data_IF_059702386249
#
_entry.id   IF_059702386249
#
_cell.length_a   1.000
_cell.length_b   1.000
_cell.length_c   1.000
_cell.angle_alpha   90.00
_cell.angle_beta   90.00
_cell.angle_gamma   90.00
#
_symmetry.space_group_name_H-M   'P 1'
#
loop_
_entity.id
_entity.type
_entity.pdbx_description
1 polymer ?
#
# COMPACT_ATOMS: atom_id res chain seq x y z
N UNK A 1 -6.52 23.53 0.35
CA UNK A 1 -5.37 23.77 1.59
C UNK A 1 -5.75 23.28 2.76
N UNK A 2 -4.68 22.34 3.27
CA UNK A 2 -4.95 21.68 4.64
C UNK A 2 -4.79 22.97 5.69
N UNK A 3 -5.80 22.86 5.96
CA UNK A 3 -6.74 23.66 7.72
C UNK A 3 -5.16 23.40 8.79
N UNK A 4 -4.45 24.46 9.45
CA UNK A 4 -3.64 24.49 10.29
C UNK A 4 -4.19 23.20 11.26
N UNK A 5 -5.37 23.42 11.63
CA UNK A 5 -5.91 22.51 12.89
C UNK A 5 -5.78 20.83 12.18
N UNK A 6 -6.08 20.26 11.06
CA UNK A 6 -5.86 19.28 10.26
C UNK A 6 -3.95 18.69 10.08
N UNK A 7 -3.11 19.54 10.09
CA UNK A 7 -1.67 19.34 10.08
C UNK A 7 -1.40 19.30 11.30
N UNK A 8 -1.84 20.04 12.28
CA UNK A 8 -1.97 19.68 14.00
C UNK A 8 -2.04 18.32 14.35
N UNK A 9 -3.50 18.12 13.94
CA UNK A 9 -3.98 16.64 14.53
C UNK A 9 -3.11 15.63 13.62
N UNK A 10 -2.51 15.97 12.29
CA UNK A 10 -1.77 14.95 11.73
C UNK A 10 0.05 14.76 12.48
N UNK A 11 0.74 15.77 13.41
CA UNK A 11 1.61 15.79 13.99
C UNK A 11 1.39 14.89 15.43
N UNK A 12 0.03 15.14 16.32
CA UNK A 12 -0.13 14.88 17.16
C UNK A 12 -0.45 13.40 17.17
N UNK A 13 -0.93 12.61 16.04
CA UNK A 13 -1.55 11.42 16.21
C UNK A 13 0.19 10.50 15.76
N UNK A 14 1.11 11.50 14.60
CA UNK A 14 2.50 10.89 14.40
C UNK A 14 2.87 10.27 15.81
N UNK A 15 3.10 11.55 16.67
CA UNK A 15 4.19 11.62 17.96
C UNK A 15 3.30 10.98 19.32
N UNK A 16 2.31 10.86 19.34
CA UNK A 16 1.29 10.78 21.00
C UNK A 16 0.32 9.67 19.63
N UNK A 17 0.14 8.18 20.86
CA UNK A 17 -1.16 7.11 20.95
C UNK A 17 -2.08 7.75 21.17
N UNK A 18 -2.97 8.58 20.38
CA UNK A 18 -4.59 9.00 20.61
C UNK A 18 -5.40 7.72 20.78
N UNK A 19 -6.64 7.51 21.61
CA UNK A 19 -7.42 6.00 21.64
C UNK A 19 -8.63 7.05 21.15
N UNK A 20 -9.65 7.95 21.49
CA UNK A 20 -10.18 8.70 21.25
C UNK A 20 -10.77 10.34 20.87
N UNK A 21 -11.57 10.91 20.89
CA UNK A 21 -11.97 12.05 19.88
C UNK A 21 -11.40 13.10 21.15
N UNK A 22 -11.77 12.77 22.67
CA UNK A 22 -11.91 13.80 23.46
C UNK A 22 -10.37 13.83 23.74
N UNK A 23 -9.51 12.50 23.86
CA UNK A 23 -7.78 12.82 23.52
C UNK A 23 -7.21 13.72 22.78
N UNK A 24 -8.26 13.73 21.45
CA UNK A 24 -7.34 14.58 20.50
C UNK A 24 -8.16 15.80 20.49
N UNK A 25 -9.27 16.11 20.60
CA UNK A 25 -9.57 17.29 21.50
C UNK A 25 -8.86 18.15 22.71
N UNK A 26 -8.34 17.51 23.49
CA UNK A 26 -7.44 17.48 24.38
C UNK A 26 -5.91 18.07 24.44
N UNK A 27 -5.21 17.20 23.28
CA UNK A 27 -4.42 17.83 22.91
C UNK A 27 -4.33 18.86 21.50
N UNK A 28 -5.07 18.87 21.09
CA UNK A 28 -5.47 20.51 20.22
C UNK A 28 -5.55 21.59 21.01
N UNK A 29 -6.14 21.54 22.13
CA UNK A 29 -6.32 22.62 23.34
C UNK A 29 -4.87 22.72 23.93
N UNK A 30 -3.96 22.19 24.45
CA UNK A 30 -2.57 21.92 25.14
C UNK A 30 -2.01 22.93 24.13
N UNK A 31 -2.17 22.82 22.84
CA UNK A 31 -1.73 23.38 21.44
C UNK A 31 -2.34 24.56 21.01
N UNK A 32 -2.90 25.48 21.32
CA UNK A 32 -3.93 26.61 21.63
C UNK A 32 -4.82 26.36 20.22
N UNK A 33 -5.08 25.13 19.75
CA UNK A 33 -6.39 25.08 18.84
C UNK A 33 -7.72 24.87 19.71
N UNK A 34 -8.60 25.47 19.75
CA UNK A 34 -10.30 25.36 20.19
C UNK A 34 -10.94 24.57 19.13
N UNK A 35 -11.37 23.66 19.80
CA UNK A 35 -12.60 23.07 18.21
C UNK A 35 -13.49 22.04 19.06
N UNK A 36 -14.23 21.59 18.04
CA UNK A 36 -15.72 20.97 18.63
C UNK A 36 -15.18 19.17 18.51
N UNK A 37 -16.21 18.39 19.23
CA UNK A 37 -16.26 17.19 18.33
C UNK A 37 -16.60 17.25 17.49
N UNK A 38 -18.09 17.43 16.86
CA UNK A 38 -18.29 17.88 15.37
C UNK A 38 -17.18 17.52 14.47
N UNK A 39 -16.80 18.97 15.04
CA UNK A 39 -15.86 19.19 13.80
C UNK A 39 -14.27 18.37 13.44
N UNK A 40 -14.13 18.42 15.07
CA UNK A 40 -13.01 16.71 15.23
C UNK A 40 -13.70 15.58 13.99
N UNK A 41 -14.92 15.08 14.02
CA UNK A 41 -15.52 13.86 13.31
C UNK A 41 -14.99 14.37 11.88
N UNK A 42 -15.51 15.39 11.54
CA UNK A 42 -15.31 15.74 10.24
C UNK A 42 -13.99 15.88 9.58
N UNK A 43 -12.95 16.31 10.23
CA UNK A 43 -11.39 16.30 10.28
C UNK A 43 -10.76 14.95 10.08
N UNK A 44 -11.55 13.85 11.09
CA UNK A 44 -11.24 12.89 11.09
C UNK A 44 -11.44 11.66 10.13
N UNK A 45 -12.71 11.62 9.32
CA UNK A 45 -13.26 11.43 7.63
C UNK A 45 -12.91 12.39 6.50
N UNK A 46 -12.47 13.81 6.87
CA UNK A 46 -11.71 14.32 5.73
C UNK A 46 -9.91 13.93 5.36
N UNK A 47 -9.54 13.72 6.68
CA UNK A 47 -8.07 13.10 6.71
C UNK A 47 -8.31 11.45 6.54
N UNK A 48 -9.35 10.56 6.20
CA UNK A 48 -8.91 9.38 6.36
C UNK A 48 -8.24 8.65 7.58
N UNK A 49 -8.11 9.18 8.84
CA UNK A 49 -8.06 8.48 9.97
C UNK A 49 -8.71 7.07 10.22
N UNK A 50 -8.27 5.93 10.53
CA UNK A 50 -8.62 4.77 10.64
C UNK A 50 -7.96 4.80 12.44
N UNK A 51 -8.92 3.66 13.38
CA UNK A 51 -8.16 3.21 13.99
C UNK A 51 -7.51 1.62 14.31
N UNK A 52 -5.99 1.58 14.42
CA UNK A 52 -4.86 0.40 14.42
C UNK A 52 -5.08 0.49 15.94
N UNK A 53 -4.58 -1.21 15.60
CA UNK A 53 -4.00 -1.71 17.02
C UNK A 53 -2.48 -0.97 17.20
N UNK A 54 -2.61 -0.14 18.86
CA UNK A 54 -1.49 0.09 19.20
C UNK A 54 -0.04 -0.72 20.02
N UNK A 55 -0.73 -2.23 19.43
CA UNK A 55 0.74 -3.29 20.35
C UNK A 55 0.10 -3.29 21.46
N UNK A 56 -0.59 -2.56 22.48
CA UNK A 56 -0.72 -2.78 23.78
C UNK A 56 -2.27 -3.91 24.48
N UNK A 57 -2.49 -3.60 23.02
CA UNK A 57 -4.07 -4.46 23.17
C UNK A 57 -5.21 -3.10 22.98
N UNK A 58 -4.57 -2.03 22.96
CA UNK A 58 -5.54 -0.77 22.98
C UNK A 58 -5.47 -0.23 21.35
N UNK A 59 -6.30 0.68 20.76
CA UNK A 59 -6.25 1.17 19.38
C UNK A 59 -6.34 2.67 19.35
N UNK A 60 -5.27 3.44 18.27
CA UNK A 60 -4.96 4.62 18.46
C UNK A 60 -5.42 4.78 16.82
N UNK A 61 -5.72 6.13 16.83
CA UNK A 61 -6.00 6.99 15.13
C UNK A 61 -4.05 6.43 14.43
N UNK A 62 -4.49 6.31 13.24
CA UNK A 62 -3.70 6.36 12.20
C UNK A 62 -3.89 6.98 11.37
N UNK A 63 -3.30 7.32 10.17
CA UNK A 63 -3.41 8.02 9.11
C UNK A 63 -3.86 6.51 8.16
N UNK A 64 -4.36 6.59 7.24
CA UNK A 64 -5.67 5.17 6.58
C UNK A 64 -4.39 4.92 5.26
N UNK A 65 -3.21 4.20 5.57
CA UNK A 65 -2.75 3.46 4.16
C UNK A 65 -3.21 2.54 3.44
N UNK A 66 -4.62 2.04 3.80
CA UNK A 66 -5.25 1.28 2.95
C UNK A 66 -5.61 1.88 1.67
N UNK A 67 -6.31 3.06 1.64
CA UNK A 67 -6.74 3.78 0.67
C UNK A 67 -5.05 3.71 -0.40
N UNK A 68 -4.05 4.37 0.44
CA UNK A 68 -3.03 4.83 -0.50
C UNK A 68 -2.58 3.17 -1.44
N UNK A 69 -2.27 2.41 -0.24
CA UNK A 69 -2.32 0.81 -0.65
C UNK A 69 -3.21 0.26 -1.51
N UNK A 70 -4.25 0.89 -1.51
CA UNK A 70 -5.15 -0.01 -2.48
C UNK A 70 -5.20 0.79 -4.31
N UNK A 71 -5.21 2.08 -3.66
CA UNK A 71 -4.55 3.25 -5.10
C UNK A 71 -3.34 2.56 -5.58
N UNK A 72 -2.18 2.13 -4.89
CA UNK A 72 -1.08 1.38 -5.51
C UNK A 72 -1.47 0.35 -6.02
N UNK A 73 -2.17 -0.93 -5.56
CA UNK A 73 -2.18 -1.97 -5.85
C UNK A 73 -3.01 -1.77 -7.28
N UNK A 74 -4.32 -0.84 -7.07
CA UNK A 74 -5.18 -0.83 -8.37
C UNK A 74 -4.15 -0.10 -9.72
N UNK A 75 -2.98 0.84 -9.16
CA UNK A 75 -2.28 1.39 -10.27
C UNK A 75 -1.58 0.17 -11.01
N UNK A 76 -0.60 -0.57 -9.50
CA UNK A 76 -0.18 -1.76 -10.48
C UNK A 76 -0.51 -2.75 -11.08
N UNK A 77 -2.22 -3.49 -10.34
CA UNK A 77 -2.63 -4.08 -11.52
C UNK A 77 -2.96 -3.91 -13.37
N UNK A 78 -3.40 -2.05 -13.69
CA UNK A 78 -3.75 -1.94 -14.11
C UNK A 78 -2.51 -1.80 -15.52
N UNK A 79 -0.66 -1.35 -14.46
CA UNK A 79 0.15 -1.77 -15.39
C UNK A 79 0.39 -2.95 -15.63
N UNK A 80 0.39 -3.70 -14.86
CA UNK A 80 0.34 -5.07 -14.71
C UNK A 80 -0.60 -5.60 -16.57
N UNK A 81 -1.66 -5.70 -16.42
CA UNK A 81 -2.75 -5.60 -17.59
C UNK A 81 -2.04 -5.16 -18.58
N UNK A 82 -1.97 -3.93 -19.18
CA UNK A 82 -1.30 -3.23 -20.26
C UNK A 82 -0.07 -3.19 -20.21
N UNK A 83 0.37 -3.85 -20.10
CA UNK A 83 2.09 -4.06 -19.98
C UNK A 83 2.38 -5.82 -20.71
N UNK A 84 1.57 -6.70 -20.29
CA UNK A 84 2.39 -7.75 -19.97
C UNK A 84 1.59 -8.45 -21.14
N UNK A 85 2.19 -8.92 -22.03
CA UNK A 85 1.99 -10.23 -23.26
C UNK A 85 1.76 -11.57 -22.92
N UNK A 86 2.50 -11.90 -22.10
CA UNK A 86 2.83 -12.84 -21.79
C UNK A 86 3.56 -13.98 -20.54
N UNK A 87 3.32 -14.51 -20.04
CA UNK A 87 3.88 -15.26 -19.11
C UNK A 87 4.11 -16.51 -19.01
N UNK A 88 5.26 -17.33 -18.44
CA UNK A 88 5.35 -18.87 -18.56
C UNK A 88 7.01 -18.77 -17.30
N UNK A 89 6.42 -19.75 -16.74
CA UNK A 89 7.47 -20.66 -15.96
C UNK A 89 8.58 -21.86 -16.50
N UNK A 90 9.64 -21.61 -16.16
CA UNK A 90 10.41 -22.72 -16.15
C UNK A 90 11.17 -22.93 -15.23
N UNK A 91 11.32 -24.27 -14.33
CA UNK A 91 11.46 -24.65 -13.21
C UNK A 91 10.82 -23.62 -12.12
N UNK A 92 11.93 -22.54 -11.34
CA UNK A 92 12.14 -21.95 -10.50
C UNK A 92 11.81 -20.40 -10.74
N UNK A 93 12.05 -20.13 -12.26
CA UNK A 93 12.00 -18.90 -12.81
C UNK A 93 10.58 -18.46 -13.32
N UNK A 94 9.81 -17.70 -13.51
CA UNK A 94 8.54 -16.77 -14.32
C UNK A 94 9.11 -15.70 -14.88
N UNK A 95 9.06 -15.87 -16.15
CA UNK A 95 9.34 -15.07 -17.06
C UNK A 95 7.73 -13.99 -17.82
N UNK A 96 8.00 -12.71 -17.56
CA UNK A 96 7.35 -12.30 -18.33
C UNK A 96 7.53 -11.07 -19.25
N UNK A 97 6.72 -11.52 -20.11
CA UNK A 97 7.16 -10.69 -22.00
C UNK A 97 6.28 -9.18 -21.67
N UNK A 98 6.70 -7.92 -22.14
CA UNK A 98 6.16 -6.91 -22.06
C UNK A 98 6.03 -6.52 -23.02
N UNK A 99 5.13 -5.21 -23.18
CA UNK A 99 5.54 -4.70 -24.47
C UNK A 99 6.98 -3.39 -23.99
N UNK A 100 7.08 -3.16 -24.95
CA UNK A 100 8.82 -2.80 -25.36
C UNK A 100 9.18 -1.48 -24.22
N UNK A 101 10.05 -1.55 -23.56
CA UNK A 101 9.96 -0.39 -22.28
C UNK A 101 9.26 -0.49 -21.14
N UNK A 102 8.13 -1.34 -21.24
CA UNK A 102 7.64 -1.41 -19.80
C UNK A 102 8.27 -2.72 -18.68
N UNK A 103 9.13 -3.08 -19.05
CA UNK A 103 9.67 -4.00 -18.06
C UNK A 103 9.88 -4.01 -16.65
N UNK A 104 10.79 -2.47 -16.48
CA UNK A 104 10.49 -1.99 -14.95
C UNK A 104 9.92 -1.77 -14.48
N UNK A 105 8.65 -0.94 -15.16
CA UNK A 105 7.15 -0.40 -14.12
C UNK A 105 6.32 -1.97 -13.73
N UNK A 106 6.67 -3.01 -14.62
CA UNK A 106 5.52 -4.74 -13.94
C UNK A 106 6.54 -4.68 -13.29
N UNK A 107 8.24 -4.67 -13.16
CA UNK A 107 9.21 -5.23 -11.99
C UNK A 107 8.86 -4.75 -10.91
N UNK A 108 8.46 -3.06 -11.21
CA UNK A 108 8.47 -2.36 -9.98
C UNK A 108 7.00 -3.16 -9.21
N UNK A 109 5.81 -2.86 -9.89
CA UNK A 109 4.72 -3.08 -9.57
C UNK A 109 4.72 -4.91 -8.92
N UNK A 110 5.42 -5.32 -9.46
CA UNK A 110 5.79 -7.07 -8.60
C UNK A 110 6.52 -6.80 -7.47
N UNK A 111 7.53 -5.60 -7.37
CA UNK A 111 8.31 -5.73 -5.86
C UNK A 111 7.34 -5.28 -5.15
N UNK A 112 6.26 -5.10 -5.05
CA UNK A 112 5.62 -4.11 -4.63
C UNK A 112 4.05 -4.75 -4.23
N UNK A 113 4.37 -6.38 -4.91
CA UNK A 113 3.38 -7.57 -4.48
C UNK A 113 3.75 -8.16 -3.31
N UNK A 114 2.73 -8.62 -2.48
CA UNK A 114 3.49 -9.81 -1.44
C UNK A 114 2.91 -10.80 -2.09
N UNK A 115 4.43 -11.60 -3.17
CA UNK A 115 3.78 -13.13 -3.22
C UNK A 115 4.83 -13.85 -2.71
N UNK A 116 3.83 -14.86 -2.44
CA UNK A 116 4.08 -16.13 -1.50
C UNK A 116 5.46 -16.68 -2.14
N UNK A 117 6.49 -17.16 -2.15
CA UNK A 117 8.02 -17.44 -2.34
C UNK A 117 9.08 -16.76 -3.18
N UNK A 118 8.37 -15.78 -3.77
CA UNK A 118 9.13 -14.26 -4.66
C UNK A 118 10.85 -14.38 -3.43
N UNK A 119 11.91 -14.29 -4.44
CA UNK A 119 12.97 -14.12 -4.02
C UNK A 119 13.62 -12.81 -4.51
N UNK A 120 13.21 -12.57 -6.16
CA UNK A 120 13.26 -11.17 -6.46
C UNK A 120 12.93 -11.03 -7.81
N UNK A 121 12.90 -10.41 -8.25
CA UNK A 121 12.78 -9.95 -9.88
C UNK A 121 13.98 -9.20 -10.78
N UNK A 122 14.35 -9.73 -11.54
CA UNK A 122 15.01 -8.48 -12.76
C UNK A 122 14.03 -7.99 -14.04
N UNK A 123 14.52 -6.89 -13.91
CA UNK A 123 13.87 -6.28 -15.42
C UNK A 123 14.74 -6.12 -16.47
N UNK A 124 14.87 -6.49 -17.85
CA UNK A 124 15.14 -6.06 -18.65
C UNK A 124 14.82 -4.94 -19.56
N UNK A 125 14.74 -4.63 -21.11
CA UNK A 125 13.60 -3.93 -21.91
C UNK A 125 11.95 -4.57 -21.71
N UNK A 126 12.23 -5.49 -22.45
CA UNK A 126 10.64 -6.35 -22.39
C UNK A 126 10.50 -7.33 -21.77
N UNK A 127 11.22 -7.83 -20.74
CA UNK A 127 11.40 -9.11 -20.47
C UNK A 127 11.48 -8.70 -18.48
N UNK A 128 10.68 -9.53 -18.08
CA UNK A 128 11.06 -9.98 -16.34
C UNK A 128 11.39 -10.83 -15.73
N UNK A 129 12.48 -11.37 -15.48
CA UNK A 129 12.43 -12.27 -14.46
C UNK A 129 12.46 -12.71 -12.98
N UNK A 130 11.55 -13.21 -12.59
CA UNK A 130 10.86 -13.21 -11.38
C UNK A 130 11.28 -15.12 -10.71
N UNK A 131 12.66 -14.80 -9.71
CA UNK A 131 13.71 -15.79 -9.22
C UNK A 131 12.30 -16.40 -8.01
N UNK A 132 11.47 -17.85 -7.67
CA UNK A 132 10.84 -18.28 -6.95
C UNK A 132 11.61 -18.81 -5.89
N UNK A 133 11.31 -19.37 -5.05
CA UNK A 133 11.97 -20.35 -3.73
C UNK A 133 12.16 -21.45 -4.15
N UNK A 134 11.24 -22.23 -5.37
CA UNK A 134 10.85 -23.88 -6.00
C UNK A 134 9.98 -23.43 -7.08
N UNK A 135 9.72 -24.56 -7.81
CA UNK A 135 9.39 -24.74 -8.87
C UNK A 135 7.88 -24.83 -8.33
N UNK A 136 7.14 -25.35 -7.32
CA UNK A 136 6.19 -25.03 -7.49
C UNK A 136 5.08 -24.01 -7.12
N UNK A 137 6.16 -23.09 -6.30
CA UNK A 137 5.60 -21.38 -6.23
C UNK A 137 5.57 -21.28 -7.63
N UNK A 138 6.60 -21.20 -8.43
CA UNK A 138 6.96 -20.90 -9.79
C UNK A 138 5.42 -20.76 -10.51
N UNK A 139 5.09 -22.27 -10.70
CA UNK A 139 4.28 -22.92 -11.52
C UNK A 139 2.68 -22.29 -10.97
N UNK A 140 2.54 -22.25 -9.42
CA UNK A 140 1.79 -21.48 -8.87
C UNK A 140 0.87 -19.92 -9.36
N UNK A 141 2.63 -19.44 -9.29
CA UNK A 141 2.12 -17.88 -9.44
C UNK A 141 2.15 -17.92 -10.80
N UNK A 142 2.64 -18.55 -11.50
CA UNK A 142 2.38 -18.26 -13.13
C UNK A 142 1.30 -18.26 -13.50
N UNK A 143 0.04 -19.43 -12.54
CA UNK A 143 -0.64 -19.71 -13.06
C UNK A 143 -1.92 -18.51 -12.49
N UNK A 144 -1.67 -18.29 -11.59
CA UNK A 144 -2.27 -16.74 -10.95
C UNK A 144 -2.08 -16.06 -11.66
N UNK A 145 -1.35 -15.29 -12.32
CA UNK A 145 -0.78 -14.45 -13.48
C UNK A 145 -1.86 -14.42 -14.79
N UNK A 146 -1.82 -16.11 -15.13
CA UNK A 146 -2.62 -16.05 -16.52
C UNK A 146 -3.94 -16.14 -16.24
N UNK A 147 -5.08 -16.50 -15.22
CA UNK A 147 -6.13 -15.88 -14.72
C UNK A 147 -6.02 -14.77 -14.67
N UNK A 148 -5.25 -13.51 -14.48
CA UNK A 148 -5.64 -12.29 -13.74
C UNK A 148 -5.24 -11.62 -15.33
N UNK A 149 -4.59 -12.07 -16.51
CA UNK A 149 -4.32 -11.37 -17.63
C UNK A 149 -5.92 -11.80 -19.02
#
# INVERSE_FOLDING_TARGET
MKNNRQTMILDIIAKEDVETQEQLLEHLRQRGITSTQATISRDIKQLHLVKEPAGNGAYKYAVSNTRARLNVADKLRTIFHESITSVESAQNIVVFKTLSGLAGGACEALDHMDVNGMLGTLAGENTVFVVMKDTASAETFCQEIREML
#
